data_IF_926190318197
#
_entry.id   IF_926190318197
#
_cell.length_a   1.000
_cell.length_b   1.000
_cell.length_c   1.000
_cell.angle_alpha   90.00
_cell.angle_beta   90.00
_cell.angle_gamma   90.00
#
_symmetry.space_group_name_H-M   'P 1'
#
loop_
_entity.id
_entity.type
_entity.pdbx_description
1 polymer ?
#
# COMPACT_ATOMS: atom_id res chain seq x y z
N UNK A 1 -10.37 -12.49 21.30
CA UNK A 1 -9.53 -13.64 21.42
C UNK A 1 -9.01 -14.32 22.65
N UNK A 2 -8.93 -13.50 23.67
CA UNK A 2 -9.05 -14.21 25.19
C UNK A 2 -9.92 -15.11 25.30
N UNK A 3 -10.75 -14.80 25.32
CA UNK A 3 -12.12 -15.22 25.65
C UNK A 3 -12.53 -16.99 25.75
N UNK A 4 -11.75 -17.28 24.23
CA UNK A 4 -12.39 -18.44 24.01
C UNK A 4 -11.54 -19.76 24.36
N UNK A 5 -10.45 -19.47 25.60
CA UNK A 5 -9.48 -20.56 26.11
C UNK A 5 -10.04 -20.85 27.34
N UNK A 6 -11.17 -20.00 28.29
CA UNK A 6 -11.22 -20.11 29.45
C UNK A 6 -12.37 -21.40 30.17
N UNK A 7 -12.36 -22.21 29.07
CA UNK A 7 -13.62 -23.39 29.35
C UNK A 7 -12.62 -24.73 29.32
N UNK A 8 -11.51 -25.14 29.41
CA UNK A 8 -11.01 -25.93 29.12
C UNK A 8 -10.07 -26.07 29.77
N UNK A 9 -10.10 -27.23 30.81
CA UNK A 9 -9.38 -27.63 32.06
C UNK A 9 -8.30 -29.15 32.03
N UNK A 10 -7.20 -27.89 31.69
CA UNK A 10 -6.30 -28.66 31.22
C UNK A 10 -5.15 -29.29 31.56
N UNK A 11 -5.25 -30.42 31.81
CA UNK A 11 -4.50 -31.62 33.06
C UNK A 11 -2.64 -31.81 32.23
N UNK A 12 -2.18 -31.74 33.49
CA UNK A 12 -0.63 -31.30 33.47
C UNK A 12 -0.34 -32.22 32.15
N UNK A 13 -0.15 -32.86 31.71
CA UNK A 13 0.56 -33.67 30.62
C UNK A 13 -0.05 -33.15 29.25
N UNK A 14 -1.33 -32.04 29.24
CA UNK A 14 -1.75 -32.09 27.94
C UNK A 14 -1.46 -30.53 27.53
N UNK A 15 -0.76 -30.03 28.73
CA UNK A 15 -0.55 -28.55 29.34
C UNK A 15 0.81 -28.28 28.25
N UNK A 16 1.76 -29.44 28.28
CA UNK A 16 2.74 -28.97 27.33
C UNK A 16 2.55 -28.98 25.46
N UNK A 17 1.73 -30.18 25.57
CA UNK A 17 1.26 -30.24 23.96
C UNK A 17 0.53 -28.75 23.62
N UNK A 18 -0.20 -28.30 24.26
CA UNK A 18 -1.05 -26.74 24.32
C UNK A 18 0.27 -25.76 23.67
N UNK A 19 1.43 -25.85 24.37
CA UNK A 19 2.29 -24.69 24.54
C UNK A 19 3.30 -24.69 23.09
N UNK A 20 3.46 -26.32 22.71
CA UNK A 20 3.98 -26.84 21.27
C UNK A 20 3.35 -26.44 20.29
N UNK A 21 1.76 -26.35 20.65
CA UNK A 21 1.08 -26.07 18.93
C UNK A 21 0.90 -24.61 18.86
N UNK A 22 0.66 -23.95 20.06
CA UNK A 22 0.48 -22.30 20.28
C UNK A 22 2.32 -22.27 19.42
N UNK A 23 3.53 -22.25 19.79
CA UNK A 23 4.48 -21.98 19.33
C UNK A 23 4.31 -22.39 18.04
N UNK A 24 4.20 -23.16 17.55
CA UNK A 24 4.10 -23.68 15.94
C UNK A 24 2.92 -22.90 15.20
N UNK A 25 1.92 -22.47 15.41
CA UNK A 25 0.92 -22.12 15.17
C UNK A 25 1.25 -20.24 14.76
N UNK A 26 2.28 -19.56 15.81
CA UNK A 26 2.44 -18.51 15.89
C UNK A 26 3.13 -18.10 14.76
N UNK A 27 4.31 -19.18 14.71
CA UNK A 27 5.47 -19.16 13.51
C UNK A 27 5.35 -19.46 12.26
N UNK A 28 4.56 -20.55 12.30
CA UNK A 28 3.72 -20.21 10.87
C UNK A 28 2.67 -18.74 10.67
N UNK A 29 2.18 -18.29 11.56
CA UNK A 29 1.31 -17.18 11.08
C UNK A 29 2.41 -15.85 10.82
N UNK A 30 3.31 -15.89 11.80
CA UNK A 30 3.96 -14.86 11.41
C UNK A 30 4.88 -14.82 10.44
N UNK A 31 5.18 -15.97 9.13
CA UNK A 31 5.53 -16.24 8.22
C UNK A 31 5.30 -16.33 7.02
N UNK A 32 3.41 -16.83 7.68
CA UNK A 32 2.37 -16.92 6.13
C UNK A 32 1.73 -15.40 5.76
N UNK A 33 1.57 -14.70 7.15
CA UNK A 33 1.15 -13.24 7.32
C UNK A 33 1.94 -12.20 5.92
N UNK A 34 2.76 -11.91 6.85
CA UNK A 34 3.84 -10.78 5.53
C UNK A 34 4.06 -11.68 4.22
N UNK A 35 3.74 -12.87 3.98
CA UNK A 35 4.07 -13.33 2.54
C UNK A 35 3.41 -13.37 1.76
N UNK A 36 1.82 -13.17 2.47
CA UNK A 36 0.52 -12.83 1.25
C UNK A 36 0.16 -11.28 1.71
N UNK A 37 0.80 -10.48 2.52
CA UNK A 37 0.02 -9.16 2.64
C UNK A 37 1.15 -8.52 1.21
N UNK A 38 2.30 -9.27 1.19
CA UNK A 38 3.35 -8.77 0.04
C UNK A 38 3.01 -8.93 -1.18
N UNK A 39 2.47 -10.68 -1.68
CA UNK A 39 2.12 -10.63 -2.70
C UNK A 39 0.95 -10.18 -3.23
N UNK A 40 -0.40 -9.75 -1.89
CA UNK A 40 -0.91 -8.84 -2.44
C UNK A 40 -0.95 -7.73 -2.56
N UNK A 41 0.05 -6.82 -1.42
CA UNK A 41 0.33 -5.66 -1.61
C UNK A 41 1.20 -5.30 -2.72
N UNK A 42 1.70 -6.23 -3.75
CA UNK A 42 2.64 -5.85 -4.47
C UNK A 42 1.83 -5.44 -5.93
N UNK A 43 0.71 -5.46 -6.07
CA UNK A 43 -0.17 -4.65 -7.21
C UNK A 43 0.63 -3.84 -7.52
N UNK A 44 1.18 -3.20 -8.08
CA UNK A 44 1.29 -2.06 -8.68
C UNK A 44 0.40 -0.78 -8.72
N UNK A 45 -0.27 -0.37 -7.66
CA UNK A 45 -1.83 0.42 -7.63
C UNK A 45 -1.56 1.91 -8.32
N UNK A 46 -0.06 2.12 -9.37
CA UNK A 46 -0.31 3.09 -10.41
C UNK A 46 1.05 2.77 -11.27
N UNK A 47 0.17 1.44 -11.72
CA UNK A 47 0.62 0.83 -13.20
C UNK A 47 -0.24 1.17 -14.26
N UNK A 48 0.06 0.79 -15.45
CA UNK A 48 -0.10 1.23 -16.59
C UNK A 48 -0.06 2.20 -17.51
N UNK A 49 -0.56 2.42 -18.95
CA UNK A 49 -0.14 3.37 -19.94
C UNK A 49 -1.51 4.54 -19.90
N UNK A 50 -0.66 5.76 -19.81
CA UNK A 50 -1.56 6.98 -20.09
C UNK A 50 -2.15 6.58 -21.35
N UNK A 51 -3.80 7.05 -21.50
CA UNK A 51 -4.64 7.06 -22.57
C UNK A 51 -4.78 8.38 -22.87
N UNK A 52 -4.14 8.77 -24.04
CA UNK A 52 -3.78 10.22 -24.80
C UNK A 52 -5.38 10.40 -25.01
N UNK A 53 -6.12 11.53 -24.22
CA UNK A 53 -7.66 11.77 -24.79
C UNK A 53 -7.84 13.12 -25.63
N UNK A 54 -8.03 12.49 -26.74
CA UNK A 54 -8.11 13.15 -28.55
C UNK A 54 -8.37 14.86 -27.85
N UNK A 55 -7.67 16.01 -27.78
CA UNK A 55 -7.76 17.35 -27.94
C UNK A 55 -7.45 17.33 -26.62
N UNK A 56 -6.92 17.41 -25.67
CA UNK A 56 -6.09 17.48 -24.52
C UNK A 56 -4.89 17.34 -24.68
N UNK A 57 -3.85 18.46 -24.13
CA UNK A 57 -2.33 18.28 -24.19
C UNK A 57 -2.11 17.82 -22.62
N UNK A 58 -0.93 17.06 -22.71
CA UNK A 58 -0.58 16.47 -21.10
C UNK A 58 0.60 17.08 -21.15
N UNK A 59 1.36 16.91 -20.08
CA UNK A 59 2.76 17.28 -19.65
C UNK A 59 3.35 16.26 -19.17
N UNK A 60 4.53 15.64 -19.18
CA UNK A 60 5.29 14.48 -18.22
C UNK A 60 5.94 15.14 -17.59
N UNK A 61 6.14 15.13 -16.42
CA UNK A 61 6.78 15.47 -14.61
C UNK A 61 7.25 14.54 -14.39
N UNK A 62 9.11 13.86 -14.80
CA UNK A 62 9.82 13.10 -14.31
C UNK A 62 10.62 13.97 -13.36
N UNK A 63 11.34 13.21 -12.72
CA UNK A 63 12.50 13.17 -11.22
C UNK A 63 12.30 12.84 -10.16
N UNK A 64 13.00 14.01 -9.29
CA UNK A 64 12.90 14.10 -7.79
C UNK A 64 11.34 14.35 -7.29
N UNK A 65 9.99 13.58 -7.23
CA UNK A 65 8.84 13.90 -7.12
C UNK A 65 8.90 13.39 -5.52
N UNK A 66 8.96 14.12 -4.72
CA UNK A 66 8.25 14.53 -3.22
C UNK A 66 7.25 15.73 -3.09
N UNK A 67 6.39 15.28 -2.16
CA UNK A 67 5.58 15.91 -1.72
C UNK A 67 5.51 17.57 -1.38
N UNK A 68 6.85 18.15 -1.15
CA UNK A 68 7.16 19.65 -1.70
C UNK A 68 7.41 20.15 -2.82
N UNK A 69 8.10 19.28 -3.73
CA UNK A 69 8.55 20.04 -4.54
C UNK A 69 6.93 19.41 -5.48
N UNK A 70 6.11 18.84 -5.55
CA UNK A 70 4.94 19.07 -6.42
C UNK A 70 4.02 19.59 -5.66
N UNK A 71 3.82 20.46 -4.55
CA UNK A 71 3.44 21.14 -3.86
C UNK A 71 3.30 22.38 -4.07
N UNK A 72 4.65 22.53 -4.62
CA UNK A 72 5.08 24.56 -5.23
C UNK A 72 4.66 24.21 -6.83
N UNK A 73 5.52 23.12 -7.29
CA UNK A 73 4.63 22.88 -9.24
C UNK A 73 3.88 23.05 -9.39
N UNK A 74 2.34 22.53 -8.54
CA UNK A 74 1.22 22.42 -8.49
C UNK A 74 0.46 24.10 -8.34
N UNK A 75 1.30 24.60 -7.20
CA UNK A 75 0.22 25.90 -7.04
C UNK A 75 1.06 27.32 -7.53
N UNK A 76 2.40 26.64 -8.46
CA UNK A 76 3.10 27.56 -9.75
C UNK A 76 1.39 27.78 -11.29
N UNK A 77 1.42 26.20 -11.13
CA UNK A 77 0.68 25.52 -12.34
C UNK A 77 -0.49 25.89 -12.55
N UNK A 78 -1.29 25.58 -11.46
CA UNK A 78 -2.83 25.48 -11.41
C UNK A 78 -3.12 27.40 -10.69
N UNK A 79 -2.23 28.38 -10.62
CA UNK A 79 -2.74 29.41 -10.14
C UNK A 79 -3.88 29.99 -11.23
N UNK A 80 -4.69 30.27 -10.19
CA UNK A 80 -6.54 31.30 -11.05
C UNK A 80 -5.82 32.47 -12.39
N UNK A 81 -4.71 32.78 -12.33
CA UNK A 81 -4.77 33.50 -13.24
C UNK A 81 -4.07 33.35 -14.28
N UNK A 82 -3.83 31.59 -14.56
CA UNK A 82 -3.54 31.10 -15.76
C UNK A 82 -4.94 30.70 -16.38
N UNK A 83 -5.28 31.17 -17.78
CA UNK A 83 -6.25 30.94 -18.34
C UNK A 83 -6.35 29.49 -18.83
N UNK A 84 -7.20 29.02 -18.74
CA UNK A 84 -8.24 27.37 -18.67
C UNK A 84 -6.97 26.63 -19.73
N UNK A 85 -5.94 25.83 -18.60
CA UNK A 85 -5.12 25.34 -19.64
C UNK A 85 -5.52 24.02 -19.10
N UNK A 86 -6.34 23.58 -20.47
CA UNK A 86 -6.99 22.29 -21.04
C UNK A 86 -5.84 21.05 -20.63
N UNK A 87 -4.73 21.43 -19.93
CA UNK A 87 -3.17 20.41 -19.53
C UNK A 87 -3.39 19.20 -18.75
N UNK A 88 -3.62 18.04 -18.96
CA UNK A 88 -3.41 17.04 -17.93
C UNK A 88 -1.67 16.87 -17.52
N UNK A 89 -1.63 16.98 -16.06
CA UNK A 89 -0.04 16.23 -15.22
C UNK A 89 -0.11 15.06 -15.45
N UNK A 90 0.84 14.65 -15.89
CA UNK A 90 1.36 13.12 -15.91
C UNK A 90 2.71 12.85 -15.14
N UNK A 91 2.64 12.33 -13.60
CA UNK A 91 3.97 12.04 -12.86
C UNK A 91 4.14 11.05 -13.23
N UNK A 92 5.38 10.82 -13.56
CA UNK A 92 6.65 9.80 -13.56
C UNK A 92 7.57 9.56 -12.79
N UNK A 93 7.29 8.84 -11.37
CA UNK A 93 8.30 8.67 -10.38
C UNK A 93 8.54 6.96 -10.49
N UNK A 94 9.91 6.88 -10.64
CA UNK A 94 10.55 5.27 -10.53
C UNK A 94 10.98 5.06 -9.25
#
# INVERSE_FOLDING_TARGET
MLTVFKGLKIDTVLRNLTVFEYIKNKAMFASYVPEIIELIGNRKKYGGSYSAVNGRKHIVVCGHITLESVSNFLKDFLHKDRDDVNVEIVFLHK
#
